data_IF_435302472340
#
_entry.id   IF_435302472340
#
_cell.length_a   1.000
_cell.length_b   1.000
_cell.length_c   1.000
_cell.angle_alpha   90.00
_cell.angle_beta   90.00
_cell.angle_gamma   90.00
#
_symmetry.space_group_name_H-M   'P 1'
#
loop_
_entity.id
_entity.type
_entity.pdbx_description
1 polymer ?
#
# COMPACT_ATOMS: atom_id res chain seq x y z
N UNK A 1 -8.96 16.50 19.84
CA UNK A 1 -10.49 15.87 19.44
C UNK A 1 -11.41 17.00 18.45
N UNK A 2 -11.45 16.31 17.39
CA UNK A 2 -12.46 17.00 16.07
C UNK A 2 -13.70 17.63 16.59
N UNK A 3 -13.88 18.83 16.19
CA UNK A 3 -15.19 19.34 16.28
C UNK A 3 -16.49 18.42 15.62
N UNK A 4 -17.45 18.08 16.12
CA UNK A 4 -18.41 17.65 15.12
C UNK A 4 -18.34 17.65 13.45
N UNK A 5 -18.21 18.84 13.30
CA UNK A 5 -18.94 19.64 11.83
C UNK A 5 -17.36 19.24 11.01
N UNK A 6 -16.50 19.20 11.63
CA UNK A 6 -15.05 18.74 10.81
C UNK A 6 -14.81 17.59 10.41
N UNK A 7 -15.33 16.81 11.15
CA UNK A 7 -15.27 15.46 10.98
C UNK A 7 -15.36 14.25 9.71
N UNK A 8 -16.67 14.92 9.05
CA UNK A 8 -17.49 14.40 7.57
C UNK A 8 -16.19 14.66 7.24
N UNK A 9 -15.94 16.48 6.39
CA UNK A 9 -14.42 16.23 5.89
C UNK A 9 -13.52 15.29 5.49
N UNK A 10 -12.85 15.15 7.03
CA UNK A 10 -11.89 14.12 7.26
C UNK A 10 -11.95 13.22 6.82
N UNK A 11 -12.99 12.21 7.47
CA UNK A 11 -13.46 10.58 7.12
C UNK A 11 -13.66 10.63 5.63
N UNK A 12 -14.08 11.90 4.87
CA UNK A 12 -14.38 11.42 3.45
C UNK A 12 -12.98 11.30 3.05
N UNK A 13 -11.86 12.12 3.52
CA UNK A 13 -10.52 12.10 2.78
C UNK A 13 -10.04 10.46 2.72
N UNK A 14 -10.05 10.18 4.69
CA UNK A 14 -9.25 8.95 5.10
C UNK A 14 -9.76 7.71 4.12
N UNK A 15 -11.32 7.86 4.31
CA UNK A 15 -11.83 6.37 3.59
C UNK A 15 -11.34 6.28 1.91
N UNK A 16 -11.03 7.61 1.44
CA UNK A 16 -10.83 7.47 -0.08
C UNK A 16 -8.93 6.98 -0.09
N UNK A 17 -8.78 8.12 0.77
CA UNK A 17 -6.73 7.49 1.09
C UNK A 17 -6.72 5.78 0.98
N UNK A 18 -7.54 5.52 2.01
CA UNK A 18 -7.44 4.35 2.67
C UNK A 18 -8.29 2.79 0.96
N UNK A 19 -8.85 3.18 0.64
CA UNK A 19 -9.41 2.73 -0.69
C UNK A 19 -8.05 2.92 -2.01
N UNK A 20 -7.72 3.91 -2.02
CA UNK A 20 -6.35 4.15 -2.76
C UNK A 20 -5.52 2.97 -2.39
N UNK A 21 -5.18 3.39 -1.12
CA UNK A 21 -3.96 2.34 -1.06
C UNK A 21 -4.12 0.69 -0.83
N UNK A 22 -5.27 0.60 -0.79
CA UNK A 22 -5.61 -1.04 -0.72
C UNK A 22 -6.27 -1.34 -2.45
N UNK A 23 -6.13 -0.75 -3.30
CA UNK A 23 -6.70 -1.39 -4.20
C UNK A 23 -5.17 -1.55 -5.21
N UNK A 24 -4.15 -0.44 -5.21
CA UNK A 24 -3.04 -0.79 -5.49
C UNK A 24 -2.19 -1.92 -5.24
N UNK A 25 -2.29 -2.50 -3.92
CA UNK A 25 -1.73 -3.83 -3.87
C UNK A 25 -2.83 -5.18 -4.47
N UNK A 26 -4.46 -4.52 -4.35
CA UNK A 26 -4.67 -5.48 -4.59
C UNK A 26 -4.80 -5.94 -6.22
N UNK A 27 -4.35 -4.74 -7.31
CA UNK A 27 -3.98 -4.86 -8.45
C UNK A 27 -2.61 -5.99 -8.81
N UNK A 28 -1.88 -5.32 -8.02
CA UNK A 28 -0.44 -5.93 -8.02
C UNK A 28 -0.17 -7.33 -7.77
N UNK A 29 -0.80 -8.03 -6.75
CA UNK A 29 -1.01 -8.86 -5.59
C UNK A 29 -1.00 -10.42 -7.23
N UNK A 30 -2.03 -10.01 -7.85
CA UNK A 30 -2.55 -11.16 -9.30
C UNK A 30 -1.34 -10.92 -10.24
N UNK A 31 -1.29 -9.45 -10.42
CA UNK A 31 -0.84 -8.82 -12.21
C UNK A 31 0.69 -9.15 -12.14
N UNK A 32 1.79 -9.41 -10.94
CA UNK A 32 3.24 -9.32 -10.60
C UNK A 32 3.02 -11.30 -11.24
N UNK A 33 2.67 -11.96 -10.52
CA UNK A 33 3.08 -13.37 -10.69
C UNK A 33 2.41 -14.06 -12.33
N UNK A 34 1.42 -13.25 -12.92
CA UNK A 34 1.17 -13.27 -13.82
C UNK A 34 1.95 -13.17 -15.29
N UNK A 35 2.47 -11.61 -15.32
CA UNK A 35 2.99 -11.17 -15.83
C UNK A 35 4.93 -11.94 -15.65
N UNK A 36 5.33 -12.56 -14.84
CA UNK A 36 6.48 -13.10 -14.78
C UNK A 36 6.31 -14.46 -14.83
N UNK A 37 5.37 -15.28 -14.76
CA UNK A 37 5.12 -16.98 -15.04
C UNK A 37 6.01 -17.23 -15.92
N UNK A 38 6.99 -16.86 -17.25
CA UNK A 38 7.86 -17.53 -17.72
C UNK A 38 9.55 -17.73 -16.80
N UNK A 39 9.50 -16.80 -16.31
CA UNK A 39 10.66 -16.89 -15.21
C UNK A 39 10.92 -18.31 -14.35
N UNK A 40 9.40 -18.71 -14.33
CA UNK A 40 9.57 -19.81 -13.57
C UNK A 40 10.54 -21.11 -13.99
N UNK A 41 11.09 -20.86 -15.88
CA UNK A 41 11.48 -21.94 -16.72
C UNK A 41 12.51 -21.66 -16.30
N UNK A 42 13.52 -20.96 -15.65
CA UNK A 42 14.56 -21.07 -14.89
C UNK A 42 14.43 -20.92 -13.30
N UNK A 43 15.41 -21.41 -12.74
CA UNK A 43 15.66 -21.45 -11.09
C UNK A 43 17.25 -21.16 -11.29
N UNK A 44 16.89 -20.71 -9.57
CA UNK A 44 18.19 -20.25 -8.62
C UNK A 44 18.01 -21.09 -7.28
N UNK A 45 19.17 -22.06 -7.17
CA UNK A 45 19.39 -22.59 -5.73
C UNK A 45 17.96 -23.76 -5.62
N UNK A 46 17.61 -24.15 -6.87
CA UNK A 46 16.35 -25.01 -7.06
C UNK A 46 15.42 -24.05 -6.65
N UNK A 47 15.18 -22.82 -6.75
CA UNK A 47 13.33 -22.50 -6.81
C UNK A 47 13.59 -21.30 -8.25
N UNK A 48 12.15 -21.65 -8.53
CA UNK A 48 12.10 -20.90 -9.75
C UNK A 48 12.37 -19.53 -9.45
N UNK A 49 12.78 -18.42 -10.63
CA UNK A 49 12.99 -17.23 -10.44
C UNK A 49 12.05 -16.62 -10.44
N UNK A 50 10.64 -16.78 -10.90
CA UNK A 50 9.23 -16.26 -10.63
C UNK A 50 9.39 -16.15 -9.41
N UNK A 51 8.95 -17.33 -8.95
CA UNK A 51 8.57 -17.23 -7.21
C UNK A 51 9.86 -16.64 -6.37
N UNK A 52 11.27 -16.47 -6.35
CA UNK A 52 11.76 -15.52 -5.87
C UNK A 52 11.68 -14.35 -6.26
N UNK A 53 11.02 -14.04 -7.32
CA UNK A 53 10.85 -12.29 -7.80
C UNK A 53 9.76 -11.94 -7.31
N UNK A 54 8.71 -12.51 -7.02
CA UNK A 54 7.26 -12.29 -6.22
C UNK A 54 7.63 -12.16 -4.90
N UNK A 55 8.16 -13.43 -3.82
CA UNK A 55 8.55 -13.44 -2.69
C UNK A 55 8.64 -12.03 -2.30
N UNK A 56 9.94 -11.84 -2.79
CA UNK A 56 10.92 -10.07 -2.42
C UNK A 56 10.19 -8.61 -3.01
N UNK A 57 9.57 -8.80 -3.95
CA UNK A 57 9.10 -8.30 -4.55
C UNK A 57 7.43 -7.33 -3.74
N UNK A 58 7.03 -8.71 -3.30
CA UNK A 58 5.49 -8.38 -2.45
C UNK A 58 6.23 -7.81 -1.09
N UNK A 59 6.94 -8.28 -0.85
CA UNK A 59 7.77 -7.65 0.53
C UNK A 59 8.29 -6.34 0.13
N UNK A 60 8.96 -5.47 -0.38
CA UNK A 60 9.16 -4.47 -1.22
C UNK A 60 7.72 -3.81 -1.05
N UNK A 61 7.05 -4.36 -2.10
CA UNK A 61 5.30 -3.93 -1.84
C UNK A 61 4.67 -3.24 -1.21
N UNK A 62 4.70 -4.27 -0.07
CA UNK A 62 4.13 -3.89 0.97
C UNK A 62 4.52 -2.83 2.26
N UNK A 63 5.89 -2.71 1.95
CA UNK A 63 6.68 -1.87 2.64
C UNK A 63 6.73 -0.28 2.28
N UNK A 64 6.41 -0.25 0.63
CA UNK A 64 6.02 0.67 -0.10
C UNK A 64 4.84 1.34 -0.02
N UNK A 65 3.92 0.62 -0.02
CA UNK A 65 2.20 1.09 0.74
C UNK A 65 2.18 1.29 1.86
N UNK A 66 2.75 1.07 2.68
CA UNK A 66 2.92 1.54 4.18
C UNK A 66 3.36 2.62 4.81
N UNK A 67 4.61 2.71 3.98
CA UNK A 67 5.11 4.36 3.68
C UNK A 67 4.32 5.51 3.58
N UNK A 68 3.87 4.97 2.02
CA UNK A 68 2.80 5.81 1.38
C UNK A 68 1.59 5.86 1.80
N UNK A 69 0.97 4.66 2.76
CA UNK A 69 -0.61 5.08 3.58
C UNK A 69 0.03 6.07 4.67
N UNK A 70 0.77 5.63 5.68
CA UNK A 70 1.67 6.42 6.86
C UNK A 70 1.92 8.04 6.31
N UNK A 71 2.33 8.03 5.73
CA UNK A 71 3.07 9.64 5.22
C UNK A 71 1.89 10.42 4.32
N UNK A 72 0.70 9.96 3.69
CA UNK A 72 -0.06 10.25 2.94
C UNK A 72 -1.35 10.82 4.56
N UNK A 73 -1.56 9.94 5.36
CA UNK A 73 -2.28 10.20 6.29
C UNK A 73 -2.11 10.83 7.36
N UNK A 74 -0.66 10.89 7.58
CA UNK A 74 -0.08 12.24 8.46
C UNK A 74 -0.43 13.45 8.06
N UNK A 75 -0.20 13.56 6.21
CA UNK A 75 -0.70 15.37 5.73
C UNK A 75 -2.04 15.22 5.95
N UNK A 76 -3.37 14.63 5.76
CA UNK A 76 -4.09 14.17 6.05
C UNK A 76 -5.23 14.62 7.40
N UNK A 77 -4.01 14.04 8.83
CA UNK A 77 -4.52 14.44 10.04
C UNK A 77 -3.75 16.22 9.97
N UNK A 78 -2.60 16.28 9.88
CA UNK A 78 -2.39 18.06 9.61
C UNK A 78 -3.23 18.48 9.03
N UNK A 79 -3.45 18.82 7.74
CA UNK A 79 -4.96 19.11 6.89
C UNK A 79 -6.01 19.52 7.70
N UNK A 80 -6.43 18.74 8.37
CA UNK A 80 -7.65 18.77 9.64
C UNK A 80 -7.63 19.13 10.91
N UNK A 81 -6.27 19.49 11.56
CA UNK A 81 -6.11 19.33 12.61
C UNK A 81 -6.33 18.15 13.69
N UNK A 82 -6.34 17.33 13.39
CA UNK A 82 -6.34 16.16 13.35
C UNK A 82 -5.39 15.84 14.33
N UNK A 83 -4.11 16.12 13.89
CA UNK A 83 -2.52 15.97 14.78
C UNK A 83 -2.63 16.37 16.04
N UNK A 84 -2.31 15.53 16.64
CA UNK A 84 -2.30 15.97 18.37
C UNK A 84 -0.59 16.41 18.42
N UNK A 85 -0.64 17.44 19.10
CA UNK A 85 0.78 18.05 19.19
C UNK A 85 1.75 17.10 20.13
N UNK A 86 2.35 16.50 19.09
CA UNK A 86 3.81 15.77 19.70
C UNK A 86 5.01 17.09 20.61
#
# INVERSE_FOLDING_TARGET
>A
MLGRELRRPYWRYTKLQTAVSLIVPLVLLPAIPIAILDLNSRSFLGFPLGYLVAAHGFIILGFLSVIQFVRRQDRIDIEHGANEDI
#
